data_IF_271465721499
#
_entry.id   IF_271465721499
#
_cell.length_a   1.000
_cell.length_b   1.000
_cell.length_c   1.000
_cell.angle_alpha   90.00
_cell.angle_beta   90.00
_cell.angle_gamma   90.00
#
_symmetry.space_group_name_H-M   'P 1'
#
loop_
_entity.id
_entity.type
_entity.pdbx_description
1 polymer ?
#
# COMPACT_ATOMS: atom_id res chain seq x y z
N UNK A 1 -14.36 -8.65 -6.51
CA UNK A 1 -14.71 -7.27 -5.85
C UNK A 1 -14.55 -8.00 -4.24
N UNK A 2 -14.33 -6.73 -3.31
CA UNK A 2 -14.10 -7.07 -1.98
C UNK A 2 -14.92 -7.96 -0.98
N UNK A 3 -14.95 -8.59 -0.21
CA UNK A 3 -16.00 -8.79 0.67
C UNK A 3 -16.02 -8.02 2.04
N UNK A 4 -17.20 -7.47 2.18
CA UNK A 4 -16.56 -5.71 3.10
C UNK A 4 -17.85 -6.53 3.91
N UNK A 5 -18.84 -7.61 4.08
CA UNK A 5 -19.54 -8.02 4.81
C UNK A 5 -20.35 -9.60 4.76
N UNK A 6 -19.88 -10.17 5.58
CA UNK A 6 -20.07 -11.76 5.78
C UNK A 6 -21.46 -12.02 6.84
N UNK A 7 -22.27 -12.57 6.68
CA UNK A 7 -23.27 -12.71 7.53
C UNK A 7 -24.19 -11.52 8.13
N UNK A 8 -24.06 -11.06 9.46
CA UNK A 8 -24.21 -10.07 9.96
C UNK A 8 -22.98 -9.39 10.25
N UNK A 9 -22.10 -9.26 9.96
CA UNK A 9 -20.50 -8.97 10.67
C UNK A 9 -20.40 -7.93 9.31
N UNK A 10 -20.46 -6.67 9.76
CA UNK A 10 -19.46 -5.36 8.52
C UNK A 10 -18.38 -5.22 8.59
N UNK A 11 -17.12 -5.50 8.19
CA UNK A 11 -16.06 -5.23 7.88
C UNK A 11 -15.55 -3.57 7.85
N UNK A 12 -16.51 -3.08 6.74
CA UNK A 12 -16.04 -1.67 6.61
C UNK A 12 -17.04 -1.78 5.52
N UNK A 13 -17.95 -0.20 5.54
CA UNK A 13 -18.42 0.78 4.17
C UNK A 13 -17.86 1.05 3.10
N UNK A 14 -18.32 0.08 1.95
CA UNK A 14 -17.76 0.15 0.65
C UNK A 14 -17.85 1.54 -0.51
N UNK A 15 -18.55 1.86 -0.18
CA UNK A 15 -19.58 3.22 -0.36
C UNK A 15 -19.03 4.70 0.00
N UNK A 16 -18.37 4.67 0.99
CA UNK A 16 -17.55 5.45 1.62
C UNK A 16 -16.58 5.27 1.74
N UNK A 17 -15.55 6.14 1.58
CA UNK A 17 -14.13 6.48 1.79
C UNK A 17 -13.03 6.90 2.75
N UNK A 18 -11.84 6.99 3.67
CA UNK A 18 -11.40 7.77 3.98
C UNK A 18 -10.52 8.12 3.30
N UNK A 19 -10.59 9.44 3.49
CA UNK A 19 -9.74 9.96 3.08
C UNK A 19 -7.96 9.95 3.14
N UNK A 20 -6.89 9.38 2.62
CA UNK A 20 -5.59 9.48 2.79
C UNK A 20 -4.91 9.98 2.15
N UNK A 21 -4.44 11.05 3.08
CA UNK A 21 -3.08 12.06 2.27
C UNK A 21 -1.72 11.53 2.36
N UNK A 22 -1.68 11.47 1.10
CA UNK A 22 -0.07 10.85 0.67
C UNK A 22 0.70 11.74 -0.36
N UNK A 23 2.03 11.53 -0.35
CA UNK A 23 3.00 11.92 -1.42
C UNK A 23 2.54 12.64 -3.02
N UNK A 24 3.64 12.90 -3.82
CA UNK A 24 3.56 12.82 -4.56
C UNK A 24 5.01 12.61 -5.48
N UNK A 25 5.03 12.39 -6.43
CA UNK A 25 6.37 11.56 -6.83
C UNK A 25 6.24 12.59 -8.12
N UNK A 26 7.67 13.00 -8.04
CA UNK A 26 8.37 13.28 -9.32
C UNK A 26 9.40 12.82 -9.81
N UNK A 27 9.52 12.15 -11.07
CA UNK A 27 11.22 11.66 -11.30
C UNK A 27 11.22 12.61 -12.99
N UNK A 28 12.51 12.55 -13.01
CA UNK A 28 12.95 13.35 -13.92
C UNK A 28 13.60 12.39 -15.11
N UNK A 29 14.07 12.57 -16.32
CA UNK A 29 14.78 11.62 -17.22
C UNK A 29 16.13 11.75 -16.80
N UNK A 30 16.58 9.56 -16.87
CA UNK A 30 18.04 9.78 -16.49
C UNK A 30 18.15 9.59 -14.75
N UNK A 31 16.97 9.81 -14.19
CA UNK A 31 17.01 9.48 -12.87
C UNK A 31 17.21 7.92 -12.52
N UNK A 32 18.69 7.51 -11.65
CA UNK A 32 19.42 6.25 -11.68
C UNK A 32 19.10 6.63 -10.08
N UNK A 33 18.43 7.08 -8.97
CA UNK A 33 17.74 6.56 -8.29
C UNK A 33 18.12 5.14 -7.88
N UNK A 34 17.93 4.50 -6.81
CA UNK A 34 17.88 2.91 -6.75
C UNK A 34 16.17 2.69 -6.66
N UNK A 35 15.52 2.14 -7.82
CA UNK A 35 14.39 1.85 -7.43
C UNK A 35 13.88 1.14 -6.71
N UNK A 36 12.51 1.52 -5.87
CA UNK A 36 12.06 0.11 -5.02
C UNK A 36 12.00 -1.07 -5.21
N UNK A 37 13.23 -1.96 -4.72
CA UNK A 37 13.16 -2.95 -4.89
C UNK A 37 11.38 -4.38 -4.80
N UNK A 38 11.49 -5.27 -5.37
CA UNK A 38 10.05 -5.71 -5.30
C UNK A 38 9.83 -5.83 -3.80
N UNK A 39 8.80 -5.55 -3.31
CA UNK A 39 8.07 -5.73 -1.93
C UNK A 39 6.85 -5.06 -2.11
N UNK A 40 6.42 -5.80 -0.76
CA UNK A 40 4.57 -5.57 -0.58
C UNK A 40 5.06 -4.78 0.76
N UNK A 41 3.46 -3.81 0.77
CA UNK A 41 3.28 -2.67 2.31
C UNK A 41 2.56 -3.64 3.29
N UNK A 42 2.07 -2.69 4.50
CA UNK A 42 1.16 -3.29 5.45
C UNK A 42 1.31 -4.18 6.15
N UNK A 43 2.63 -4.28 6.52
CA UNK A 43 3.51 -5.42 7.97
C UNK A 43 4.66 -6.39 6.95
N UNK A 44 5.53 -6.63 7.63
CA UNK A 44 6.63 -7.91 7.23
C UNK A 44 5.84 -8.78 8.05
N UNK A 45 6.49 -8.79 9.26
CA UNK A 45 6.83 -9.88 10.38
C UNK A 45 5.61 -10.38 10.94
N UNK A 46 4.60 -9.13 11.08
CA UNK A 46 3.46 -8.94 10.99
C UNK A 46 2.56 -10.56 10.82
N UNK A 47 2.41 -10.63 9.46
CA UNK A 47 1.67 -11.58 8.70
C UNK A 47 2.01 -12.49 8.89
N UNK A 48 3.02 -13.05 9.62
CA UNK A 48 3.29 -14.83 10.86
C UNK A 48 3.00 -14.14 12.22
N UNK A 49 2.81 -13.46 12.81
CA UNK A 49 2.84 -12.85 14.37
C UNK A 49 1.78 -12.39 14.40
N UNK A 50 1.31 -11.56 14.32
CA UNK A 50 -0.10 -10.65 14.39
C UNK A 50 -1.48 -11.55 14.22
N UNK A 51 -2.27 -11.59 15.59
CA UNK A 51 -3.18 -12.48 15.60
C UNK A 51 -4.11 -12.45 14.52
N UNK A 52 -4.97 -11.07 14.24
CA UNK A 52 -5.69 -10.87 12.60
C UNK A 52 -5.00 -11.44 11.95
N UNK A 53 -3.69 -10.91 11.05
CA UNK A 53 -2.83 -11.68 9.97
C UNK A 53 -2.93 -12.98 10.24
N UNK A 54 -2.91 -13.86 11.23
CA UNK A 54 -3.02 -15.15 10.45
C UNK A 54 -3.81 -15.87 10.77
N UNK A 55 -5.37 -15.04 10.85
CA UNK A 55 -6.59 -15.54 10.48
C UNK A 55 -6.51 -14.94 9.08
N UNK A 56 -6.72 -13.95 8.79
CA UNK A 56 -6.66 -13.62 7.39
C UNK A 56 -5.68 -14.86 6.55
N UNK A 57 -4.65 -14.97 6.68
CA UNK A 57 -4.03 -15.94 6.26
C UNK A 57 -3.94 -17.52 6.64
N UNK A 58 -5.02 -17.78 7.29
CA UNK A 58 -5.70 -18.94 8.13
C UNK A 58 -5.21 -20.33 7.45
N UNK A 59 -6.15 -20.65 6.24
CA UNK A 59 -6.20 -21.54 5.43
C UNK A 59 -4.73 -21.85 4.73
N UNK A 60 -3.91 -20.68 4.40
CA UNK A 60 -2.55 -20.84 4.09
C UNK A 60 -2.14 -21.62 4.83
N UNK A 61 -1.71 -20.86 6.31
CA UNK A 61 -1.03 -21.59 7.46
C UNK A 61 -1.50 -23.03 7.61
N UNK A 62 -2.64 -23.25 7.40
CA UNK A 62 -3.20 -25.20 7.46
C UNK A 62 -2.82 -25.72 6.42
N UNK A 63 -2.54 -25.00 5.55
CA UNK A 63 -2.11 -25.80 4.42
C UNK A 63 -3.42 -25.96 3.34
N UNK A 64 -4.30 -25.62 3.35
CA UNK A 64 -5.79 -25.55 2.05
C UNK A 64 -5.56 -23.73 1.82
N UNK A 65 -4.54 -23.64 0.98
CA UNK A 65 -4.41 -22.40 0.51
C UNK A 65 -5.30 -22.08 -0.51
N UNK A 66 -6.04 -23.18 -1.21
CA UNK A 66 -7.04 -23.31 -2.47
C UNK A 66 -8.37 -22.71 -1.78
N UNK A 67 -8.68 -22.02 -0.60
CA UNK A 67 -9.60 -21.67 0.36
C UNK A 67 -9.13 -20.11 0.87
N UNK A 68 -7.81 -19.73 0.25
CA UNK A 68 -7.83 -18.39 0.55
C UNK A 68 -8.02 -17.30 0.02
N UNK A 69 -8.77 -16.94 0.58
CA UNK A 69 -9.87 -15.62 0.16
C UNK A 69 -9.03 -14.36 -0.08
N UNK A 70 -8.43 -14.17 -0.64
CA UNK A 70 -7.84 -12.26 -0.95
C UNK A 70 -7.72 -11.04 -0.83
N UNK A 71 -9.16 -10.69 -1.70
CA UNK A 71 -10.38 -10.24 -1.28
C UNK A 71 -11.53 -10.51 -0.05
N UNK A 72 -10.99 -10.59 0.92
CA UNK A 72 -11.66 -10.97 2.17
C UNK A 72 -11.58 -9.88 3.09
N UNK A 73 -12.33 -9.53 3.60
CA UNK A 73 -12.41 -8.16 4.47
C UNK A 73 -11.85 -8.41 5.94
N UNK A 74 -12.69 -9.39 6.59
CA UNK A 74 -12.09 -10.01 7.65
C UNK A 74 -11.17 -9.83 8.45
N UNK A 75 -10.43 -9.80 9.47
CA UNK A 75 -9.61 -9.08 9.81
C UNK A 75 -8.70 -8.27 9.78
N UNK A 76 -8.54 -7.89 8.54
CA UNK A 76 -7.76 -7.55 7.77
C UNK A 76 -7.86 -5.44 8.51
N UNK A 77 -8.85 -5.33 8.75
CA UNK A 77 -9.13 -4.29 9.27
C UNK A 77 -8.51 -3.62 10.60
N UNK A 78 -8.36 -4.66 11.54
CA UNK A 78 -7.54 -5.27 13.20
C UNK A 78 -6.55 -5.48 12.61
N UNK A 79 -6.00 -5.70 11.95
CA UNK A 79 -4.24 -5.87 11.85
C UNK A 79 -3.30 -4.69 12.75
N UNK A 80 -2.59 -4.66 13.40
CA UNK A 80 -1.70 -3.79 14.43
C UNK A 80 -0.31 -4.22 13.87
N UNK A 81 0.10 -3.07 12.97
CA UNK A 81 1.85 -3.13 12.49
C UNK A 81 2.27 -2.50 14.04
N UNK A 82 3.96 -2.90 13.60
CA UNK A 82 4.87 -2.77 14.67
C UNK A 82 5.11 -1.12 14.14
N UNK A 83 5.19 -0.07 15.81
CA UNK A 83 4.73 1.54 15.44
C UNK A 83 6.46 1.56 14.44
N UNK A 84 6.32 2.41 13.35
CA UNK A 84 7.46 2.75 12.27
C UNK A 84 7.30 3.80 11.62
N UNK A 85 8.32 4.36 11.13
CA UNK A 85 8.05 5.50 10.02
C UNK A 85 7.42 4.65 8.61
N UNK A 86 7.55 3.47 8.51
CA UNK A 86 7.37 2.60 7.28
C UNK A 86 5.77 2.12 7.49
N UNK A 87 5.16 2.36 8.43
CA UNK A 87 4.09 1.64 8.56
C UNK A 87 2.87 2.97 8.48
N UNK A 88 1.95 2.10 7.54
CA UNK A 88 0.08 2.94 7.55
C UNK A 88 -0.85 2.85 8.36
N UNK A 89 -1.03 3.68 9.12
CA UNK A 89 -2.21 3.88 10.23
C UNK A 89 -3.69 3.44 9.64
N UNK A 90 -3.76 3.09 8.11
CA UNK A 90 -5.05 2.72 7.58
C UNK A 90 -4.97 1.62 6.58
N UNK A 91 -6.20 0.92 6.93
CA UNK A 91 -6.30 -0.01 6.39
C UNK A 91 -6.57 0.51 4.44
N UNK A 92 -5.69 -0.21 3.78
CA UNK A 92 -6.53 0.14 2.53
C UNK A 92 -6.37 -1.19 1.51
N UNK A 93 -7.72 -1.05 0.56
CA UNK A 93 -8.35 -2.03 -0.11
C UNK A 93 -7.27 -2.32 -1.05
N UNK A 94 -6.89 -0.93 -2.20
CA UNK A 94 -6.33 -0.93 -2.91
C UNK A 94 -5.17 0.34 -2.54
N UNK A 95 -4.22 -0.02 -2.93
CA UNK A 95 -3.05 0.92 -2.77
C UNK A 95 -3.35 1.53 -4.70
N UNK A 96 -3.11 2.96 -5.09
CA UNK A 96 -3.25 3.36 -5.84
C UNK A 96 -2.82 4.85 -6.08
N UNK A 97 -2.44 5.11 -7.98
CA UNK A 97 -1.82 6.39 -7.74
C UNK A 97 -2.78 7.05 -8.86
N UNK A 98 -2.74 8.22 -9.53
CA UNK A 98 -3.15 8.79 -10.63
C UNK A 98 -1.65 9.33 -11.93
N UNK A 99 -1.74 9.39 -13.33
CA UNK A 99 -0.67 9.26 -13.73
C UNK A 99 -1.07 11.08 -14.33
N UNK A 100 0.01 11.99 -13.34
CA UNK A 100 0.45 13.33 -13.97
C UNK A 100 0.79 13.51 -15.01
N UNK A 101 1.74 12.48 -15.45
CA UNK A 101 2.49 12.40 -17.20
C UNK A 101 2.01 11.28 -17.97
N UNK A 102 2.44 11.66 -18.97
CA UNK A 102 2.98 10.02 -19.95
C UNK A 102 3.67 8.90 -19.28
N UNK A 103 3.45 7.80 -19.31
CA UNK A 103 4.87 7.03 -18.62
C UNK A 103 4.81 5.58 -18.86
N UNK A 104 5.67 4.55 -19.12
CA UNK A 104 5.39 3.32 -19.14
C UNK A 104 6.83 2.58 -19.28
N UNK A 105 6.63 1.21 -19.83
CA UNK A 105 7.50 0.17 -18.86
C UNK A 105 9.08 1.46 -19.87
N UNK A 106 10.02 1.22 -18.85
CA UNK A 106 11.40 1.90 -19.24
C UNK A 106 11.42 3.26 -19.12
N UNK A 107 10.31 3.97 -18.63
CA UNK A 107 9.96 5.61 -17.89
C UNK A 107 10.71 5.50 -16.00
N UNK A 108 11.22 4.30 -15.45
CA UNK A 108 11.11 4.36 -14.25
C UNK A 108 9.88 4.07 -13.69
N UNK A 109 8.97 3.72 -14.33
CA UNK A 109 7.25 3.33 -14.12
C UNK A 109 7.34 2.15 -12.78
N UNK A 110 6.04 1.64 -12.80
CA UNK A 110 5.60 0.93 -11.10
C UNK A 110 5.62 -0.45 -12.37
N UNK A 111 6.14 -1.54 -11.71
CA UNK A 111 6.16 -3.09 -11.84
C UNK A 111 5.65 -3.77 -10.64
N UNK A 112 4.73 -4.96 -11.17
CA UNK A 112 4.31 -5.86 -10.20
C UNK A 112 4.16 -7.05 -10.92
N UNK A 113 3.72 -7.94 -9.88
CA UNK A 113 3.27 -9.21 -10.35
C UNK A 113 1.93 -9.26 -10.11
N UNK A 114 1.34 -10.05 -11.02
CA UNK A 114 0.11 -9.57 -10.80
C UNK A 114 -0.79 -10.78 -10.74
N UNK A 115 -0.52 -11.76 -9.52
CA UNK A 115 -1.30 -12.74 -8.43
C UNK A 115 -1.42 -12.71 -7.24
N UNK A 116 -2.69 -13.35 -6.73
CA UNK A 116 -3.57 -12.89 -5.75
C UNK A 116 -2.29 -14.35 -4.97
N UNK A 117 -1.61 -14.77 -5.27
CA UNK A 117 -1.01 -15.77 -4.97
C UNK A 117 0.24 -16.04 -4.51
N UNK A 118 0.62 -14.55 -4.58
CA UNK A 118 2.41 -14.53 -4.79
C UNK A 118 2.56 -14.45 -2.77
N UNK A 119 1.19 -13.82 -2.07
CA UNK A 119 1.07 -13.53 -0.68
C UNK A 119 1.40 -15.20 -0.12
N UNK A 120 0.38 -15.84 -0.60
CA UNK A 120 0.26 -17.40 0.44
C UNK A 120 1.65 -18.03 -0.19
N UNK A 121 2.34 -17.80 -1.65
CA UNK A 121 3.65 -18.47 -1.72
C UNK A 121 4.66 -18.01 -0.32
N UNK A 122 4.91 -16.44 -0.75
CA UNK A 122 6.03 -15.86 0.34
C UNK A 122 5.75 -16.05 1.76
N UNK A 123 4.63 -16.53 2.18
CA UNK A 123 4.14 -16.68 3.10
C UNK A 123 4.66 -18.49 4.05
N UNK A 124 4.80 -19.70 3.31
CA UNK A 124 4.66 -20.66 3.22
C UNK A 124 6.17 -21.05 2.99
N UNK A 125 6.84 -20.37 2.10
CA UNK A 125 8.41 -20.10 1.58
C UNK A 125 9.20 -19.89 2.98
N UNK A 126 9.08 -18.88 4.35
CA UNK A 126 9.77 -18.55 5.03
C UNK A 126 9.50 -19.62 6.24
N UNK A 127 8.97 -20.96 6.37
CA UNK A 127 8.91 -21.81 7.21
C UNK A 127 9.46 -23.21 6.56
N UNK A 128 9.96 -22.96 5.37
CA UNK A 128 10.67 -24.04 5.04
C UNK A 128 12.00 -24.77 5.39
N UNK A 129 12.39 -26.20 5.71
CA UNK A 129 13.70 -26.80 6.23
C UNK A 129 15.22 -25.77 6.03
N UNK A 130 14.88 -24.97 4.77
CA UNK A 130 16.05 -24.44 4.46
C UNK A 130 16.58 -22.89 4.56
N UNK A 131 14.72 -22.35 5.58
CA UNK A 131 15.12 -21.01 5.72
C UNK A 131 15.79 -21.03 7.50
N UNK A 132 16.72 -20.46 7.85
CA UNK A 132 16.91 -20.56 9.68
C UNK A 132 16.22 -20.00 10.28
N UNK A 133 16.22 -21.15 10.96
CA UNK A 133 14.99 -20.69 12.56
C UNK A 133 14.52 -19.70 12.88
N UNK A 134 15.30 -18.36 12.82
CA UNK A 134 15.04 -17.06 13.42
C UNK A 134 15.07 -16.14 12.48
N UNK A 135 15.11 -16.13 10.87
CA UNK A 135 14.50 -16.02 9.68
C UNK A 135 13.58 -15.62 8.92
N UNK A 136 12.74 -15.07 8.35
CA UNK A 136 11.28 -14.94 7.81
C UNK A 136 11.63 -14.69 6.25
N UNK A 137 12.66 -15.29 5.93
CA UNK A 137 13.11 -15.00 4.45
C UNK A 137 14.00 -13.30 3.95
N UNK A 138 14.43 -12.34 5.31
CA UNK A 138 14.37 -11.43 5.44
C UNK A 138 13.51 -10.48 5.55
N UNK A 139 12.54 -11.13 5.98
CA UNK A 139 11.00 -9.90 6.65
C UNK A 139 12.01 -9.26 8.23
N UNK A 140 11.41 -7.78 8.18
CA UNK A 140 12.09 -7.50 9.28
C UNK A 140 10.84 -6.19 10.13
N UNK A 141 11.03 -6.00 11.00
CA UNK A 141 9.78 -5.19 11.70
C UNK A 141 10.18 -3.85 11.30
N UNK A 142 9.03 -3.44 10.96
CA UNK A 142 9.13 -1.83 10.73
C UNK A 142 9.54 -1.66 9.23
N UNK A 143 9.97 -2.41 8.48
CA UNK A 143 10.31 -2.34 7.00
C UNK A 143 9.04 -2.90 6.07
N UNK A 144 8.69 -2.80 4.85
CA UNK A 144 8.41 -3.26 3.77
C UNK A 144 8.73 -5.02 3.75
N UNK A 145 7.97 -6.10 3.73
CA UNK A 145 8.13 -7.40 2.79
C UNK A 145 9.03 -7.37 2.30
N UNK A 146 10.13 -7.68 1.44
CA UNK A 146 11.16 -7.60 0.40
C UNK A 146 10.80 -8.51 -0.26
N UNK A 147 10.89 -9.01 -1.82
CA UNK A 147 10.94 -9.90 -2.53
C UNK A 147 12.70 -10.25 -2.96
N UNK A 148 13.52 -10.99 -3.24
CA UNK A 148 14.46 -11.46 -3.04
C UNK A 148 14.89 -12.38 -4.43
N UNK A 149 16.17 -12.74 -5.08
CA UNK A 149 16.35 -13.66 -5.53
C UNK A 149 16.99 -14.50 -5.11
N UNK A 150 17.34 -14.61 -3.74
CA UNK A 150 17.48 -15.77 -2.98
C UNK A 150 16.13 -16.67 -2.46
N UNK A 151 15.34 -16.19 -2.08
CA UNK A 151 14.29 -16.80 -1.54
C UNK A 151 13.19 -16.92 -2.78
N UNK A 152 12.86 -16.07 -3.30
CA UNK A 152 11.66 -15.78 -3.77
C UNK A 152 11.85 -15.69 -5.37
N UNK A 153 12.61 -16.78 -6.35
CA UNK A 153 13.18 -16.61 -7.57
C UNK A 153 12.02 -16.66 -8.62
N UNK A 154 10.93 -17.08 -8.86
CA UNK A 154 9.95 -17.34 -9.28
C UNK A 154 8.62 -16.32 -9.07
N UNK A 155 8.82 -15.23 -8.13
CA UNK A 155 7.79 -14.57 -8.36
C UNK A 155 8.85 -13.06 -9.02
N UNK A 156 10.00 -13.33 -9.27
CA UNK A 156 10.47 -12.16 -9.76
C UNK A 156 10.71 -12.48 -11.46
N UNK A 157 10.67 -13.77 -11.73
CA UNK A 157 10.22 -14.11 -13.41
C UNK A 157 8.76 -13.76 -13.52
N UNK A 158 7.79 -13.47 -12.67
CA UNK A 158 6.14 -12.54 -12.72
C UNK A 158 6.46 -11.52 -12.89
N UNK A 159 7.59 -10.97 -12.43
CA UNK A 159 7.57 -8.69 -12.21
C UNK A 159 7.25 -8.48 -13.68
N UNK A 160 6.47 -7.97 -13.83
CA UNK A 160 6.19 -7.02 -15.34
C UNK A 160 5.70 -5.66 -15.03
N UNK A 161 6.28 -4.42 -15.87
CA UNK A 161 6.28 -3.03 -15.83
C UNK A 161 4.54 -3.27 -16.15
N UNK A 162 3.89 -2.17 -16.04
CA UNK A 162 2.24 -1.64 -15.90
C UNK A 162 2.41 -0.99 -17.44
N UNK A 163 0.96 -1.29 -18.47
CA UNK A 163 0.74 -0.46 -19.08
C UNK A 163 1.40 0.94 -19.26
N UNK A 164 1.54 1.51 -20.73
CA UNK A 164 1.49 2.83 -20.99
C UNK A 164 0.37 3.82 -20.58
N UNK A 165 0.58 4.78 -19.82
CA UNK A 165 -0.22 5.22 -19.26
C UNK A 165 -0.25 6.89 -19.77
N UNK A 166 -1.75 7.20 -19.76
CA UNK A 166 -1.89 8.62 -19.96
C UNK A 166 -2.11 9.51 -19.28
N UNK A 167 -1.56 11.32 -18.74
CA UNK A 167 -2.20 12.02 -17.94
C UNK A 167 -3.76 11.47 -17.25
N UNK A 168 -4.02 11.35 -16.19
CA UNK A 168 -5.16 10.99 -16.05
C UNK A 168 -5.91 9.63 -15.45
N UNK A 169 -4.94 8.72 -15.94
CA UNK A 169 -4.98 7.67 -15.75
C UNK A 169 -4.74 7.03 -14.92
N UNK A 170 -5.18 5.78 -14.00
CA UNK A 170 -4.82 5.30 -12.71
C UNK A 170 -4.55 3.79 -12.29
N UNK A 171 -3.67 4.04 -11.72
CA UNK A 171 -3.44 1.80 -11.44
C UNK A 171 -3.62 1.78 -10.00
N UNK A 172 -4.35 0.45 -9.90
CA UNK A 172 -4.96 0.02 -8.40
C UNK A 172 -4.11 -1.29 -8.23
N UNK A 173 -3.53 -1.41 -7.13
CA UNK A 173 -3.20 -3.12 -6.59
C UNK A 173 -3.27 -3.03 -5.66
N UNK A 174 -3.72 -4.53 -5.26
CA UNK A 174 -4.33 -4.97 -4.07
C UNK A 174 -2.86 -4.80 -2.79
N UNK A 175 -3.34 -4.76 -1.58
CA UNK A 175 -2.39 -4.42 -0.60
C UNK A 175 -1.46 -6.06 0.13
N UNK A 176 -1.57 -6.35 -1.06
CA UNK A 176 -0.64 -7.67 -0.74
C UNK A 176 -0.16 -7.61 -2.33
N UNK A 177 -0.16 -7.16 -3.02
CA UNK A 177 0.60 -7.19 -4.34
C UNK A 177 1.69 -6.61 -4.64
N UNK A 178 2.84 -7.97 -4.56
CA UNK A 178 4.13 -7.35 -4.76
C UNK A 178 4.48 -6.61 -6.12
N UNK A 179 5.36 -5.45 -5.86
CA UNK A 179 5.16 -4.52 -6.77
C UNK A 179 6.73 -3.40 -6.33
N UNK A 180 7.05 -2.85 -7.43
CA UNK A 180 8.78 -2.16 -7.79
C UNK A 180 8.47 -1.15 -8.40
N UNK A 181 9.22 -0.13 -8.11
CA UNK A 181 9.90 0.88 -9.14
C UNK A 181 10.96 0.36 -10.61
N UNK A 182 10.95 0.63 -11.48
CA UNK A 182 12.03 0.63 -12.34
C UNK A 182 13.14 0.76 -12.24
N UNK A 183 14.26 0.27 -11.68
CA UNK A 183 15.84 1.17 -11.07
C UNK A 183 16.39 2.59 -12.06
N UNK A 184 15.74 2.34 -13.15
CA UNK A 184 16.35 3.36 -14.29
C UNK A 184 15.12 4.29 -15.32
N UNK A 185 15.24 5.23 -15.14
CA UNK A 185 14.59 6.26 -16.38
C UNK A 185 15.04 6.17 -17.45
N UNK A 186 14.58 5.79 -18.80
CA UNK A 186 15.59 5.49 -19.44
C UNK A 186 14.97 6.83 -20.62
N UNK A 187 13.50 6.85 -20.39
CA UNK A 187 12.36 7.55 -21.12
C UNK A 187 12.72 9.18 -21.45
N UNK A 188 12.46 10.14 -22.31
CA UNK A 188 12.56 11.41 -22.28
C UNK A 188 11.56 12.36 -21.72
N UNK A 189 10.84 12.37 -20.67
CA UNK A 189 9.48 13.06 -20.26
C UNK A 189 10.03 12.45 -19.27
N UNK A 190 9.24 13.49 -17.68
CA UNK A 190 8.87 13.39 -16.63
C UNK A 190 7.86 11.81 -16.10
N UNK A 191 8.02 11.43 -15.33
CA UNK A 191 7.47 10.33 -15.16
C UNK A 191 6.53 10.57 -13.66
N UNK A 192 5.47 11.30 -13.44
CA UNK A 192 5.00 11.61 -12.58
C UNK A 192 3.56 11.68 -12.02
N UNK A 193 3.39 10.96 -10.37
CA UNK A 193 2.21 10.51 -9.74
C UNK A 193 1.53 11.32 -8.75
N UNK A 194 0.24 11.19 -8.37
CA UNK A 194 -0.40 11.62 -7.45
C UNK A 194 -0.62 10.06 -6.62
N UNK A 195 -0.15 9.88 -5.62
CA UNK A 195 -0.55 8.79 -4.65
C UNK A 195 -2.01 8.53 -3.88
N UNK A 196 -2.89 8.04 -4.73
CA UNK A 196 -3.89 7.93 -3.98
C UNK A 196 -4.87 6.50 -3.80
N UNK A 197 -4.86 6.08 -2.89
CA UNK A 197 -5.09 4.72 -2.39
C UNK A 197 -6.80 4.50 -2.21
N UNK A 198 -7.22 3.69 -2.02
CA UNK A 198 -8.72 3.12 -1.62
C UNK A 198 -8.54 3.11 -0.15
N UNK A 199 -9.12 3.38 0.65
CA UNK A 199 -9.02 2.98 2.08
C UNK A 199 -10.38 3.36 2.74
N UNK A 200 -11.78 2.60 2.53
CA UNK A 200 -12.59 2.52 2.96
C UNK A 200 -13.15 2.93 4.44
N UNK A 201 -14.29 3.45 4.46
CA UNK A 201 -14.63 3.61 5.90
C UNK A 201 -14.59 2.32 7.33
N UNK A 202 -14.40 2.54 7.96
CA UNK A 202 -14.03 1.49 9.00
C UNK A 202 -13.50 2.21 10.39
N UNK A 203 -13.88 1.10 11.43
CA UNK A 203 -12.99 1.90 12.92
C UNK A 203 -12.00 2.86 12.82
N UNK A 204 -10.84 1.49 11.84
CA UNK A 204 -9.51 2.03 11.84
C UNK A 204 -8.97 3.45 11.55
N UNK A 205 -9.70 3.01 10.12
CA UNK A 205 -9.63 4.40 9.34
C UNK A 205 -10.43 5.65 10.33
N UNK A 206 -11.61 6.02 10.61
CA UNK A 206 -11.92 7.12 11.08
C UNK A 206 -11.22 7.47 12.37
N UNK A 207 -10.25 6.21 13.08
CA UNK A 207 -9.14 7.01 14.22
C UNK A 207 -8.49 7.94 13.47
N UNK A 208 -7.72 6.73 12.64
CA UNK A 208 -6.92 8.20 11.79
C UNK A 208 -7.38 9.13 11.66
N UNK A 209 -8.41 9.45 10.58
CA UNK A 209 -9.11 10.84 10.11
C UNK A 209 -9.00 12.02 11.37
N UNK A 210 -9.06 11.77 12.47
CA UNK A 210 -9.14 12.36 13.77
C UNK A 210 -7.51 13.38 13.50
N UNK A 211 -6.61 12.60 13.38
CA UNK A 211 -5.29 12.90 13.18
C UNK A 211 -5.08 13.32 12.37
N UNK A 212 -5.06 12.82 11.10
CA UNK A 212 -4.76 14.11 10.01
C UNK A 212 -5.55 15.36 9.34
N UNK A 213 -6.90 14.77 9.91
CA UNK A 213 -7.55 16.31 9.69
C UNK A 213 -7.25 17.47 10.74
N UNK A 214 -6.76 17.16 11.86
CA UNK A 214 -5.96 17.95 12.66
C UNK A 214 -4.51 18.60 12.23
N UNK A 215 -3.76 17.32 11.52
CA UNK A 215 -2.10 18.10 10.64
C UNK A 215 -2.91 18.70 9.43
N UNK A 216 -3.79 18.17 8.78
CA UNK A 216 -4.46 19.08 7.25
C UNK A 216 -4.73 20.94 7.80
N UNK A 217 -5.80 20.45 8.93
CA UNK A 217 -5.98 22.02 9.82
C UNK A 217 -4.84 22.80 9.76
N UNK A 218 -3.78 22.51 10.61
CA UNK A 218 -2.52 22.77 10.88
C UNK A 218 -1.43 23.25 9.68
N UNK A 219 -1.53 22.63 8.80
CA UNK A 219 -0.94 22.49 7.52
C UNK A 219 0.53 21.90 7.68
N UNK A 220 0.36 20.35 8.88
CA UNK A 220 1.74 19.98 8.74
C UNK A 220 1.67 18.57 8.15
N UNK A 221 2.60 17.72 7.91
CA UNK A 221 2.66 16.49 7.27
C UNK A 221 1.86 15.85 7.34
N UNK A 222 1.13 14.77 7.14
CA UNK A 222 0.38 13.43 7.82
C UNK A 222 1.27 13.02 8.71
N UNK A 223 -0.02 12.36 9.86
CA UNK A 223 0.76 11.38 10.79
C UNK A 223 1.80 10.10 10.50
N UNK A 224 1.74 9.51 9.61
CA UNK A 224 2.14 8.66 9.01
C UNK A 224 3.81 8.80 8.70
N UNK A 225 4.13 10.18 7.74
CA UNK A 225 4.74 10.36 7.38
C UNK A 225 6.17 11.12 8.29
N UNK A 226 7.63 11.58 7.90
CA UNK A 226 8.39 12.16 8.32
C UNK A 226 7.71 13.36 8.83
N UNK A 227 7.88 14.34 10.34
CA UNK A 227 7.16 15.71 10.50
C UNK A 227 8.11 16.93 9.82
N UNK A 228 8.21 17.06 8.80
CA UNK A 228 9.27 17.80 7.87
C UNK A 228 8.62 18.98 7.86
N UNK A 229 6.58 19.18 7.48
CA UNK A 229 6.02 20.34 8.37
C UNK A 229 6.35 21.67 7.37
N UNK A 230 6.36 21.21 5.45
CA UNK A 230 7.00 22.21 4.71
C UNK A 230 5.83 23.45 4.40
N UNK A 231 4.48 22.56 4.51
CA UNK A 231 3.63 23.81 3.93
C UNK A 231 2.93 24.02 5.13
N UNK A 232 3.07 24.58 6.19
CA UNK A 232 2.73 25.59 7.36
C UNK A 232 2.90 27.20 6.63
N UNK A 233 3.96 27.18 5.59
CA UNK A 233 3.99 28.84 5.48
C UNK A 233 3.61 28.84 4.07
N UNK A 234 3.51 27.72 2.84
CA UNK A 234 3.42 27.70 1.40
C UNK A 234 2.01 28.83 1.17
N UNK A 235 2.24 29.89 0.52
CA UNK A 235 0.91 30.50 0.00
C UNK A 235 0.75 29.55 -0.88
N UNK A 236 -0.76 29.49 -0.75
CA UNK A 236 -1.89 28.79 -1.70
C UNK A 236 -2.26 27.27 -1.44
N UNK A 237 -1.59 26.90 -0.21
CA UNK A 237 -1.86 25.48 0.55
C UNK A 237 -3.47 25.59 0.40
N UNK A 238 -3.91 24.32 -0.09
CA UNK A 238 -5.39 24.32 0.05
C UNK A 238 -5.79 23.88 1.64
N UNK A 239 -7.01 24.24 1.87
CA UNK A 239 -7.76 24.45 2.82
C UNK A 239 -9.06 23.84 3.38
N UNK A 240 -9.88 23.73 4.47
CA UNK A 240 -11.01 23.12 4.85
C UNK A 240 -12.28 24.16 3.53
N UNK A 241 -12.11 25.17 3.52
CA UNK A 241 -12.60 26.05 2.15
C UNK A 241 -12.92 25.55 0.94
N UNK A 242 -11.69 24.50 0.25
CA UNK A 242 -11.60 23.78 -0.92
C UNK A 242 -12.07 22.39 -0.60
N UNK A 243 -12.66 21.98 0.19
CA UNK A 243 -13.09 20.85 0.67
C UNK A 243 -14.42 20.84 0.12
N UNK A 244 -15.38 19.51 -1.09
CA UNK A 244 -16.47 20.09 -1.20
C UNK A 244 -17.43 18.85 0.01
N UNK A 245 -18.64 18.82 -0.29
CA UNK A 245 -19.18 18.27 0.77
C UNK A 245 -19.01 16.84 0.85
N UNK A 246 -18.52 15.99 0.19
CA UNK A 246 -17.95 14.62 0.00
C UNK A 246 -16.64 14.84 0.14
N UNK A 247 -15.80 15.37 0.25
CA UNK A 247 -14.19 15.45 0.52
C UNK A 247 -14.57 16.05 2.56
N UNK A 248 -15.25 16.53 3.28
CA UNK A 248 -15.71 16.96 4.29
C UNK A 248 -16.07 15.75 5.19
N UNK A 249 -16.92 14.93 4.78
CA UNK A 249 -17.52 13.61 5.37
C UNK A 249 -15.99 12.29 4.77
N UNK A 250 -15.38 12.29 3.94
CA UNK A 250 -13.88 11.42 3.82
C UNK A 250 -12.79 12.13 4.34
N UNK A 251 -12.56 13.23 4.73
CA UNK A 251 -11.75 14.10 5.62
C UNK A 251 -12.20 13.89 7.37
N UNK A 252 -13.58 13.28 7.37
CA UNK A 252 -13.88 13.44 8.63
C UNK A 252 -14.35 14.06 9.56
N UNK A 253 -14.81 15.62 8.83
CA UNK A 253 -15.47 16.66 9.24
C UNK A 253 -16.69 16.51 9.53
N UNK A 254 -18.00 15.49 9.26
CA UNK A 254 -18.85 15.50 9.09
C UNK A 254 -19.18 13.91 9.30
#
# INVERSE_FOLDING_TARGET
MWTWKDGDETFFNPDLEASYADRVRRREPGDATLGLSPHVDSGSIERWIEPHYREVYRDVFLGDWHNYRAFHGANRVDVEEYPSPAVCSVFRTFQGWVALTHQGQGDGTLQMVPSTLAMPYMLLRAIQDDVPDNDLCGAEPGRALTVSAKWHPLLLEGLVSIPKMQPGDTVWWHPDTIHAVEDKHNGNGFSNVLFIGAAPDCEKNRQFLVKQRSAFLAGKSCPDFAPEHHERTYAGRATEDDLTPLGRQQMGFD
#
